data_IF_577431319156
#
_entry.id   IF_577431319156
#
_cell.length_a   1.000
_cell.length_b   1.000
_cell.length_c   1.000
_cell.angle_alpha   90.00
_cell.angle_beta   90.00
_cell.angle_gamma   90.00
#
_symmetry.space_group_name_H-M   'P 1'
#
loop_
_entity.id
_entity.type
_entity.pdbx_description
1 polymer ?
#
# COMPACT_ATOMS: atom_id res chain seq x y z
N UNK A 1 -1.02 -4.55 -10.36
CA UNK A 1 -0.28 -3.29 -10.31
C UNK A 1 -0.68 -2.66 -9.48
N UNK A 2 -0.25 -2.09 -8.63
CA UNK A 2 -1.17 -0.75 -7.42
C UNK A 2 -1.11 0.32 -8.40
N UNK A 3 -2.16 1.03 -8.23
CA UNK A 3 -1.77 2.46 -8.79
C UNK A 3 -1.50 3.62 -8.00
N UNK A 4 -0.72 4.26 -7.86
CA UNK A 4 0.28 5.35 -7.37
C UNK A 4 -0.01 6.38 -7.39
N UNK A 5 -0.93 7.31 -6.56
CA UNK A 5 -1.10 9.06 -6.34
C UNK A 5 -0.48 9.34 -5.58
N UNK A 6 0.61 10.28 -6.57
CA UNK A 6 0.79 11.83 -4.89
C UNK A 6 0.09 12.87 -5.19
N UNK A 7 -0.23 13.09 -4.11
CA UNK A 7 -1.64 14.27 -4.08
C UNK A 7 -0.57 15.59 -3.55
N UNK A 8 -0.74 16.43 -4.23
CA UNK A 8 -0.20 17.83 -4.16
C UNK A 8 -0.91 18.70 -3.10
N UNK A 9 -2.08 18.12 -2.90
CA UNK A 9 -3.31 19.53 -2.35
C UNK A 9 -2.74 21.12 -2.29
N UNK A 10 -2.67 21.32 -1.23
CA UNK A 10 -1.96 22.65 -1.24
C UNK A 10 -0.44 23.26 -1.18
N UNK A 11 0.03 21.95 -1.31
CA UNK A 11 1.80 22.10 -0.86
C UNK A 11 2.38 23.28 -1.93
N UNK A 12 1.90 23.56 -3.39
CA UNK A 12 2.14 24.08 -4.33
C UNK A 12 1.93 26.17 -3.62
N UNK A 13 0.95 26.15 -2.70
CA UNK A 13 0.79 27.43 -2.39
C UNK A 13 0.52 28.90 -3.04
N UNK A 14 -1.04 28.22 -4.07
CA UNK A 14 -1.09 29.42 -5.20
C UNK A 14 -0.27 29.70 -5.79
N UNK A 15 0.97 28.93 -5.96
CA UNK A 15 2.15 29.10 -6.97
C UNK A 15 2.13 28.27 -8.19
N UNK A 16 1.64 28.96 -9.12
CA UNK A 16 2.21 27.87 -10.58
C UNK A 16 3.25 27.05 -10.98
N UNK A 17 4.44 28.04 -10.59
CA UNK A 17 5.59 27.73 -10.68
C UNK A 17 6.04 26.81 -9.83
N UNK A 18 5.81 26.36 -8.45
CA UNK A 18 5.58 25.53 -7.55
C UNK A 18 4.67 24.20 -8.16
N UNK A 19 3.73 24.18 -8.74
CA UNK A 19 2.84 23.25 -9.16
C UNK A 19 3.75 22.30 -10.60
N UNK A 20 4.24 23.74 -11.23
CA UNK A 20 4.84 22.72 -12.11
C UNK A 20 6.24 21.79 -11.75
N UNK A 21 7.07 22.51 -10.65
CA UNK A 21 7.94 21.89 -10.23
C UNK A 21 7.48 20.51 -9.48
N UNK A 22 6.25 20.52 -8.66
CA UNK A 22 6.11 19.44 -8.35
C UNK A 22 5.80 18.42 -9.16
N UNK A 23 4.96 18.78 -10.27
CA UNK A 23 5.14 17.78 -11.76
C UNK A 23 6.71 17.06 -12.00
N UNK A 24 7.74 17.55 -12.23
CA UNK A 24 8.51 17.40 -12.78
C UNK A 24 9.54 16.44 -11.56
N UNK A 25 9.27 16.80 -10.36
CA UNK A 25 9.78 16.03 -8.96
C UNK A 25 9.18 14.53 -9.34
N UNK A 26 8.02 14.14 -9.39
CA UNK A 26 6.74 13.63 -8.56
C UNK A 26 6.99 12.08 -9.96
N UNK A 27 7.27 12.97 -11.42
CA UNK A 27 7.50 11.87 -12.54
C UNK A 27 8.81 11.37 -12.32
N UNK A 28 9.98 11.56 -11.60
CA UNK A 28 10.74 11.20 -11.37
C UNK A 28 10.79 10.16 -10.17
N UNK A 29 10.08 9.71 -9.48
CA UNK A 29 9.25 8.58 -8.26
C UNK A 29 9.06 7.39 -8.89
N UNK A 30 8.17 7.46 -10.04
CA UNK A 30 7.47 5.96 -10.66
C UNK A 30 6.08 6.02 -10.00
N UNK A 31 5.56 6.99 -9.13
CA UNK A 31 3.83 7.38 -9.56
C UNK A 31 3.33 7.36 -10.61
N UNK A 32 1.94 7.07 -10.71
CA UNK A 32 1.17 6.94 -11.80
C UNK A 32 0.16 7.69 -12.08
N UNK A 33 -0.04 8.78 -11.25
CA UNK A 33 -0.56 9.84 -11.15
C UNK A 33 -0.22 10.62 -10.32
N UNK A 34 -0.08 12.21 -10.41
CA UNK A 34 -0.60 13.59 -9.79
C UNK A 34 -1.67 14.21 -9.96
N UNK A 35 -2.22 14.30 -8.28
CA UNK A 35 -3.37 14.98 -7.82
C UNK A 35 -3.48 16.07 -7.23
N UNK A 36 -4.05 16.88 -8.03
CA UNK A 36 -4.12 18.52 -7.01
C UNK A 36 -5.59 18.67 -6.51
N UNK A 37 -6.22 19.99 -6.30
CA UNK A 37 -7.42 20.18 -5.77
C UNK A 37 -7.79 21.56 -6.03
N UNK A 38 -8.77 21.10 -6.87
CA UNK A 38 -9.69 22.33 -7.73
C UNK A 38 -10.44 23.18 -6.88
N UNK A 39 -9.84 23.93 -6.69
CA UNK A 39 -10.92 25.14 -5.53
C UNK A 39 -10.94 25.93 -6.31
N UNK A 40 -12.55 26.55 -6.25
CA UNK A 40 -13.06 27.74 -6.60
C UNK A 40 -13.89 28.15 -5.29
N UNK A 41 -12.79 29.36 -4.73
CA UNK A 41 -13.10 29.84 -3.35
C UNK A 41 -14.81 30.43 -3.33
N UNK A 42 -15.16 31.30 -3.93
CA UNK A 42 -16.63 32.15 -4.84
C UNK A 42 -17.71 30.72 -4.26
N UNK A 43 -17.77 29.10 -4.71
CA UNK A 43 -18.67 28.29 -5.37
C UNK A 43 -18.46 27.05 -3.82
N UNK A 44 -17.72 27.02 -3.14
CA UNK A 44 -17.05 25.95 -2.47
C UNK A 44 -17.07 26.66 -1.03
N UNK A 45 -16.21 27.87 -0.74
CA UNK A 45 -16.53 28.87 0.74
C UNK A 45 -17.31 29.47 1.23
N UNK A 46 -17.59 29.61 2.22
CA UNK A 46 -18.10 31.17 2.45
C UNK A 46 -17.05 31.79 3.70
N UNK A 47 -17.62 32.84 4.48
CA UNK A 47 -17.43 33.88 5.65
C UNK A 47 -17.76 32.84 6.78
N UNK A 48 -18.15 31.77 6.95
CA UNK A 48 -18.25 30.62 7.75
C UNK A 48 -17.19 29.84 7.60
N UNK A 49 -16.71 29.26 7.15
CA UNK A 49 -15.90 28.44 6.70
C UNK A 49 -14.26 28.81 7.33
N UNK A 50 -13.83 27.91 8.76
CA UNK A 50 -13.04 28.15 9.50
C UNK A 50 -11.76 27.45 8.92
N UNK A 51 -10.54 28.00 9.35
CA UNK A 51 -9.65 27.31 8.93
C UNK A 51 -9.40 25.67 9.82
N UNK A 52 -9.01 24.36 9.23
CA UNK A 52 -9.24 23.57 10.20
C UNK A 52 -7.85 23.58 10.94
N UNK A 53 -6.53 23.81 10.50
CA UNK A 53 -5.50 24.80 11.69
C UNK A 53 -5.47 25.72 11.54
N UNK A 54 -5.45 26.68 12.43
CA UNK A 54 -4.95 28.54 11.69
C UNK A 54 -3.11 28.59 11.84
N UNK A 55 -2.84 28.42 10.28
CA UNK A 55 -1.27 28.43 9.75
C UNK A 55 -1.12 30.08 8.66
N UNK A 56 -2.34 30.35 8.50
CA UNK A 56 -1.88 31.27 7.26
C UNK A 56 -1.83 32.24 8.06
N UNK A 57 -0.65 33.24 7.96
CA UNK A 57 -0.38 34.42 7.92
C UNK A 57 -0.21 35.21 7.08
N UNK A 58 -0.64 35.29 5.61
CA UNK A 58 -1.09 36.15 4.46
C UNK A 58 -2.49 36.32 4.53
N UNK A 59 -3.84 35.30 4.30
CA UNK A 59 -5.29 35.74 4.43
C UNK A 59 -5.59 35.90 5.56
N UNK A 60 -6.81 35.91 6.25
CA UNK A 60 -6.97 36.30 7.10
C UNK A 60 -8.15 35.39 7.85
N UNK A 61 -9.21 35.13 6.11
CA UNK A 61 -10.09 33.96 6.40
C UNK A 61 -9.96 32.90 5.34
N UNK A 62 -10.38 31.55 5.72
CA UNK A 62 -10.37 30.18 4.58
C UNK A 62 -10.51 30.68 3.23
N UNK A 63 -11.59 31.83 3.08
CA UNK A 63 -12.22 31.96 1.62
C UNK A 63 -11.30 32.77 0.74
N UNK A 64 -10.44 33.35 1.79
CA UNK A 64 -9.07 34.49 1.22
C UNK A 64 -8.25 33.44 0.23
N UNK A 65 -7.42 32.59 1.44
CA UNK A 65 -6.88 31.68 0.93
C UNK A 65 -7.05 30.76 -0.21
N UNK A 66 -8.64 30.12 0.20
CA UNK A 66 -8.97 29.59 -1.22
C UNK A 66 -8.68 30.60 -2.44
N UNK A 67 -9.39 31.94 -2.51
CA UNK A 67 -8.99 32.50 -3.39
C UNK A 67 -7.36 32.74 -4.14
N UNK A 68 -6.61 32.82 -2.96
CA UNK A 68 -5.27 32.99 -3.57
C UNK A 68 -4.96 31.19 -4.36
N UNK A 69 -5.40 30.35 -3.98
CA UNK A 69 -5.03 28.92 -4.40
C UNK A 69 -5.69 28.70 -5.79
N UNK A 70 -6.19 29.64 -6.02
CA UNK A 70 -6.91 28.98 -7.46
C UNK A 70 -5.87 29.22 -8.56
N UNK A 71 -6.40 28.56 -9.43
CA UNK A 71 -5.83 28.75 -10.79
C UNK A 71 -6.88 28.93 -11.66
N UNK A 72 -6.65 29.37 -13.32
CA UNK A 72 -7.48 29.48 -14.15
C UNK A 72 -7.64 28.69 -15.02
N UNK A 73 -8.76 28.48 -15.88
CA UNK A 73 -8.76 27.55 -16.99
C UNK A 73 -7.05 27.12 -17.75
N UNK A 74 -6.47 28.34 -17.98
CA UNK A 74 -5.21 28.04 -18.69
C UNK A 74 -4.18 27.85 -18.01
N UNK A 75 -4.29 27.81 -17.09
CA UNK A 75 -3.08 27.22 -15.93
C UNK A 75 -3.81 25.64 -15.65
N UNK A 76 -4.52 25.71 -15.38
CA UNK A 76 -4.78 23.98 -15.42
C UNK A 76 -4.65 22.82 -16.49
N UNK A 77 -4.93 24.46 -17.72
CA UNK A 77 -4.68 23.06 -18.66
C UNK A 77 -3.39 22.83 -19.32
N UNK A 78 -2.48 23.98 -18.84
CA UNK A 78 -1.01 24.11 -19.06
C UNK A 78 -0.24 23.30 -17.59
N UNK A 79 -0.94 22.82 -16.76
CA UNK A 79 -0.63 22.07 -15.61
C UNK A 79 -0.60 20.40 -16.14
N UNK A 80 -1.93 20.00 -16.69
CA UNK A 80 -2.36 18.83 -17.74
C UNK A 80 -1.80 17.96 -18.65
N UNK A 81 -1.00 19.39 -19.72
CA UNK A 81 0.10 19.36 -20.26
C UNK A 81 1.41 18.59 -19.81
N UNK A 82 1.76 19.52 -19.24
CA UNK A 82 3.12 18.73 -18.63
C UNK A 82 2.85 18.09 -17.72
N UNK A 83 1.44 17.38 -17.36
CA UNK A 83 1.51 16.07 -16.98
C UNK A 83 1.51 15.26 -18.09
N UNK A 84 1.35 15.64 -18.93
CA UNK A 84 1.16 14.25 -19.81
C UNK A 84 3.08 14.31 -21.38
N UNK A 85 3.24 15.24 -20.97
CA UNK A 85 4.55 15.08 -21.57
C UNK A 85 5.89 14.98 -20.39
N UNK A 86 5.16 14.54 -18.92
CA UNK A 86 5.72 13.52 -18.38
C UNK A 86 5.80 12.30 -18.41
N UNK A 87 4.41 12.07 -18.46
CA UNK A 87 3.84 10.62 -18.24
C UNK A 87 3.38 10.38 -17.05
N UNK A 88 2.65 11.84 -16.63
CA UNK A 88 2.09 11.47 -15.34
C UNK A 88 0.18 11.55 -15.61
N UNK A 89 -0.92 10.49 -14.81
CA UNK A 89 -1.88 10.82 -15.56
C UNK A 89 -2.38 12.21 -14.49
N UNK A 90 -2.59 13.46 -15.08
CA UNK A 90 -3.18 14.41 -14.52
C UNK A 90 -4.59 13.87 -13.07
N UNK A 91 -4.66 14.33 -12.57
CA UNK A 91 -6.21 13.97 -11.69
C UNK A 91 -6.27 15.32 -10.54
N UNK A 92 -8.10 15.41 -10.47
CA UNK A 92 -8.12 16.29 -9.29
C UNK A 92 -9.17 15.76 -8.82
N UNK A 93 -9.07 17.02 -7.47
CA UNK A 93 -10.50 16.71 -6.53
C UNK A 93 -11.27 17.66 -6.42
N UNK A 94 -12.56 17.60 -7.32
CA UNK A 94 -13.35 19.07 -6.87
C UNK A 94 -13.98 19.83 -6.01
N UNK A 95 -14.21 20.70 -5.66
CA UNK A 95 -14.85 20.99 -4.27
C UNK A 95 -16.25 21.68 -5.06
N UNK A 96 -16.48 21.87 -5.84
CA UNK A 96 -17.86 22.34 -6.39
C UNK A 96 -18.05 22.00 -7.58
N UNK A 97 -19.64 22.54 -8.55
CA UNK A 97 -19.79 22.24 -9.81
C UNK A 97 -19.44 22.74 -10.78
N UNK A 98 -18.84 23.81 -10.09
CA UNK A 98 -17.99 25.17 -11.10
C UNK A 98 -16.63 24.05 -11.32
N UNK A 99 -16.10 23.72 -10.18
CA UNK A 99 -14.96 23.07 -10.38
C UNK A 99 -14.70 21.53 -11.31
N UNK A 100 -15.80 21.04 -11.31
CA UNK A 100 -16.40 19.65 -12.48
C UNK A 100 -16.68 20.69 -13.56
N UNK A 101 -17.24 21.84 -13.79
CA UNK A 101 -17.29 22.52 -15.11
C UNK A 101 -15.71 22.78 -15.79
N UNK A 102 -15.04 23.07 -14.27
CA UNK A 102 -13.61 23.60 -15.37
C UNK A 102 -12.56 22.27 -15.51
N UNK A 103 -12.83 21.12 -14.51
CA UNK A 103 -11.91 19.94 -14.60
C UNK A 103 -12.43 19.15 -16.15
N UNK A 104 -13.72 19.43 -16.62
CA UNK A 104 -14.39 19.01 -17.74
C UNK A 104 -13.65 19.50 -19.04
N UNK A 105 -13.65 20.63 -18.68
CA UNK A 105 -12.36 21.56 -19.94
C UNK A 105 -11.10 21.38 -20.16
N UNK A 106 -10.59 21.06 -18.99
CA UNK A 106 -9.29 20.28 -18.64
C UNK A 106 -8.90 19.12 -19.21
N UNK A 107 -10.05 18.43 -19.40
CA UNK A 107 -9.91 17.14 -19.92
C UNK A 107 -9.25 16.25 -19.24
N UNK A 108 -9.99 15.71 -17.33
CA UNK A 108 -10.19 14.90 -16.51
C UNK A 108 -10.52 13.09 -17.20
N UNK A 109 -9.65 12.21 -17.06
CA UNK A 109 -10.18 11.13 -17.03
C UNK A 109 -10.74 10.69 -15.99
N UNK A 110 -10.34 10.57 -14.45
CA UNK A 110 -11.72 10.47 -13.62
C UNK A 110 -11.68 11.22 -12.43
N UNK A 111 -12.22 11.19 -11.64
CA UNK A 111 -12.31 12.02 -10.63
C UNK A 111 -12.20 11.38 -9.32
N UNK A 112 -11.47 12.29 -8.33
CA UNK A 112 -11.23 11.94 -6.99
C UNK A 112 -12.20 12.72 -6.19
N UNK A 113 -12.99 12.26 -5.36
CA UNK A 113 -13.97 12.59 -4.26
C UNK A 113 -13.27 12.45 -3.11
N UNK A 114 -12.71 13.40 -2.44
CA UNK A 114 -12.45 13.39 -0.42
C UNK A 114 -13.39 13.38 0.14
N UNK A 115 -12.82 12.97 1.28
CA UNK A 115 -13.51 12.09 2.35
C UNK A 115 -14.87 13.51 2.83
N UNK A 116 -14.50 14.55 2.64
CA UNK A 116 -15.55 15.87 3.17
C UNK A 116 -17.07 15.68 2.11
N UNK A 117 -16.92 14.94 0.83
CA UNK A 117 -17.66 15.30 -0.44
C UNK A 117 -18.54 14.30 -0.26
N UNK A 118 -18.47 12.87 0.10
CA UNK A 118 -18.48 11.40 0.26
C UNK A 118 -20.31 11.82 -0.23
N UNK A 119 -21.18 12.68 1.30
CA UNK A 119 -21.64 12.53 1.11
C UNK A 119 -22.54 13.81 0.52
N UNK A 120 -22.34 14.71 -0.17
CA UNK A 120 -22.55 15.41 -1.36
C UNK A 120 -23.42 15.07 -2.69
N UNK A 121 -24.61 15.33 -2.34
CA UNK A 121 -25.09 13.85 -3.40
C UNK A 121 -25.08 14.88 -4.88
N UNK A 122 -24.98 16.35 -4.49
CA UNK A 122 -25.13 17.14 -5.57
C UNK A 122 -23.80 17.35 -6.61
N UNK A 123 -22.92 17.55 -6.00
CA UNK A 123 -21.65 16.90 -6.52
C UNK A 123 -21.18 15.67 -7.69
N UNK A 124 -22.20 14.69 -6.56
CA UNK A 124 -21.84 13.21 -7.00
C UNK A 124 -23.12 13.52 -7.93
N UNK A 125 -23.68 14.30 -8.37
CA UNK A 125 -24.97 14.28 -9.74
C UNK A 125 -24.05 14.76 -10.58
N UNK A 126 -23.59 15.81 -10.27
CA UNK A 126 -22.93 16.49 -11.46
C UNK A 126 -21.47 15.86 -11.87
N UNK A 127 -20.76 14.90 -11.17
CA UNK A 127 -19.81 14.07 -11.55
C UNK A 127 -20.32 13.00 -12.21
N UNK A 128 -21.39 12.49 -12.07
CA UNK A 128 -22.10 11.12 -12.75
C UNK A 128 -22.56 11.59 -13.86
N UNK A 129 -23.47 12.44 -14.40
CA UNK A 129 -23.62 13.62 -15.72
C UNK A 129 -22.65 13.25 -16.88
N UNK A 130 -21.12 13.35 -16.45
CA UNK A 130 -19.83 13.09 -17.11
C UNK A 130 -19.72 11.88 -17.77
N UNK A 131 -20.48 10.98 -16.83
CA UNK A 131 -20.10 9.46 -17.37
C UNK A 131 -18.60 9.01 -17.11
N UNK A 132 -17.71 9.62 -15.86
CA UNK A 132 -16.09 9.01 -15.71
C UNK A 132 -16.26 8.75 -14.47
N UNK A 133 -15.28 7.46 -14.21
CA UNK A 133 -15.06 6.96 -12.95
C UNK A 133 -14.53 7.79 -12.37
N UNK A 134 -15.33 7.22 -10.79
CA UNK A 134 -14.77 8.37 -9.44
C UNK A 134 -13.90 7.36 -8.67
N UNK A 135 -13.27 7.92 -7.78
CA UNK A 135 -12.48 7.64 -6.48
C UNK A 135 -13.03 7.70 -5.44
N UNK A 136 -13.34 7.48 -4.41
CA UNK A 136 -13.84 7.95 -3.64
C UNK A 136 -13.48 7.63 -2.28
N UNK A 137 -12.80 8.46 -1.54
CA UNK A 137 -12.39 8.03 0.19
C UNK A 137 -13.30 7.68 0.81
N UNK A 138 -13.13 6.83 2.06
CA UNK A 138 -14.06 7.35 3.02
C UNK A 138 -13.78 7.46 4.44
N UNK A 139 -12.73 8.47 4.35
CA UNK A 139 -12.64 9.32 5.77
C UNK A 139 -13.92 10.44 6.45
N UNK A 140 -14.06 10.16 7.51
CA UNK A 140 -15.24 10.37 8.66
C UNK A 140 -16.02 9.66 8.36
N UNK A 141 -16.84 8.84 7.01
CA UNK A 141 -17.98 8.09 6.50
C UNK A 141 -17.98 6.82 7.51
N UNK A 142 -19.49 6.92 7.91
CA UNK A 142 -19.63 5.42 8.42
C UNK A 142 -19.98 4.49 7.30
N UNK A 143 -20.29 2.93 7.59
CA UNK A 143 -20.66 2.11 6.57
C UNK A 143 -21.92 2.77 6.20
N UNK A 144 -22.72 3.41 6.84
CA UNK A 144 -23.95 3.58 6.48
C UNK A 144 -24.35 4.87 5.32
N UNK A 145 -23.35 6.01 5.52
CA UNK A 145 -22.64 7.27 4.42
C UNK A 145 -22.47 6.17 3.15
N UNK A 146 -21.85 5.24 3.65
CA UNK A 146 -20.78 4.65 2.35
C UNK A 146 -21.93 3.61 1.54
N UNK A 147 -22.74 3.18 2.22
CA UNK A 147 -23.81 2.29 1.45
C UNK A 147 -24.79 3.58 0.81
N UNK A 148 -25.16 4.76 1.23
CA UNK A 148 -26.24 5.60 0.75
C UNK A 148 -25.68 6.08 -0.79
N UNK A 149 -23.93 6.86 -0.81
CA UNK A 149 -23.10 6.84 -2.06
C UNK A 149 -22.93 5.43 -2.98
N UNK A 150 -22.54 4.61 -2.15
CA UNK A 150 -22.60 3.54 -3.75
C UNK A 150 -23.90 3.34 -3.61
N UNK A 151 -25.28 3.61 -3.47
CA UNK A 151 -26.26 3.17 -3.83
C UNK A 151 -26.75 4.02 -4.99
N UNK A 152 -26.37 5.36 -4.70
CA UNK A 152 -26.51 6.24 -5.64
C UNK A 152 -25.65 6.14 -7.08
N UNK A 153 -24.38 5.80 -7.26
CA UNK A 153 -23.55 5.35 -8.15
C UNK A 153 -23.97 4.10 -8.70
N UNK A 154 -24.86 3.52 -8.52
CA UNK A 154 -24.72 2.13 -8.64
C UNK A 154 -25.79 2.73 -9.96
N UNK A 155 -26.76 3.48 -9.05
CA UNK A 155 -28.27 3.23 -9.64
C UNK A 155 -27.72 4.45 -10.84
N UNK A 156 -26.70 5.44 -11.01
CA UNK A 156 -26.42 6.13 -11.97
C UNK A 156 -25.47 5.04 -12.90
N UNK A 157 -25.19 4.19 -12.74
CA UNK A 157 -23.84 3.34 -13.88
C UNK A 157 -22.34 3.73 -13.94
N UNK A 158 -22.67 4.73 -12.77
CA UNK A 158 -21.09 5.39 -12.84
C UNK A 158 -20.11 4.04 -12.08
N UNK A 159 -19.16 4.30 -12.59
CA UNK A 159 -17.67 3.35 -12.24
C UNK A 159 -17.14 3.55 -10.98
N UNK A 160 -16.88 3.01 -9.89
CA UNK A 160 -15.91 3.96 -8.73
C UNK A 160 -15.13 2.35 -7.94
N UNK A 161 -14.23 2.94 -7.62
CA UNK A 161 -13.17 2.67 -6.51
C UNK A 161 -13.32 3.49 -5.31
N UNK A 162 -13.18 2.69 -3.96
CA UNK A 162 -12.78 3.09 -1.96
C UNK A 162 -12.08 2.71 -1.85
N UNK A 163 -11.13 4.01 -1.17
CA UNK A 163 -10.03 4.38 -0.72
C UNK A 163 -10.23 4.75 0.80
N UNK A 164 -9.78 3.63 1.54
CA UNK A 164 -10.02 3.11 3.12
C UNK A 164 -8.88 4.66 3.22
N UNK A 165 -9.97 5.77 4.24
CA UNK A 165 -9.22 6.85 4.69
C UNK A 165 -9.30 6.98 6.21
N UNK A 166 -8.24 7.77 7.15
CA UNK A 166 -8.73 8.77 8.20
C UNK A 166 -8.34 9.55 7.84
N UNK A 167 -9.08 11.13 8.38
CA UNK A 167 -9.11 12.11 8.00
C UNK A 167 -8.41 12.93 9.56
N UNK A 168 -6.99 12.70 9.43
CA UNK A 168 -6.20 12.99 10.59
C UNK A 168 -4.75 13.28 9.78
N UNK A 169 -4.48 14.62 10.19
CA UNK A 169 -3.25 14.87 9.91
C UNK A 169 -2.28 15.25 10.70
N UNK A 170 -0.81 14.72 10.93
CA UNK A 170 -0.97 13.24 10.29
C UNK A 170 -1.67 12.67 11.72
N UNK A 171 -1.76 11.04 10.45
CA UNK A 171 -2.72 10.09 11.34
C UNK A 171 -1.87 9.27 12.05
N UNK A 172 -2.15 8.68 13.08
CA UNK A 172 -1.27 7.98 13.83
C UNK A 172 -1.80 6.57 13.85
N UNK A 173 -0.39 5.71 14.15
CA UNK A 173 -0.68 4.06 13.55
C UNK A 173 -1.91 3.23 14.05
N UNK A 174 -2.42 3.27 15.33
CA UNK A 174 -3.65 3.31 15.79
C UNK A 174 -5.08 3.53 14.67
N UNK A 175 -4.65 4.36 13.93
CA UNK A 175 -5.68 5.23 13.14
C UNK A 175 -5.81 4.98 11.45
N UNK A 176 -4.73 4.03 11.68
CA UNK A 176 -4.72 3.72 10.01
C UNK A 176 -6.13 2.89 9.18
N UNK A 177 -6.60 2.23 10.17
CA UNK A 177 -7.93 1.46 9.54
C UNK A 177 -7.24 0.47 8.81
N UNK A 178 -5.88 0.00 8.33
CA UNK A 178 -5.70 -1.49 7.82
C UNK A 178 -6.81 -2.15 7.41
N UNK A 179 -7.34 -2.54 8.38
CA UNK A 179 -8.73 -4.04 8.32
C UNK A 179 -9.75 -3.12 7.57
N UNK A 180 -9.93 -2.17 7.42
CA UNK A 180 -11.08 -1.67 6.72
C UNK A 180 -11.00 -1.85 5.46
N UNK A 181 -9.81 -2.05 4.60
CA UNK A 181 -9.21 -2.74 3.50
C UNK A 181 -9.82 -3.41 3.19
N UNK A 182 -10.00 -4.95 3.85
CA UNK A 182 -10.77 -6.12 3.68
C UNK A 182 -12.40 -6.06 3.98
N UNK A 183 -13.18 -5.20 4.94
CA UNK A 183 -13.98 -5.07 5.27
C UNK A 183 -14.87 -4.52 3.58
N UNK A 184 -14.33 -3.59 3.14
CA UNK A 184 -14.76 -2.63 1.87
C UNK A 184 -14.67 -3.96 0.93
N UNK A 185 -13.60 -4.41 0.74
CA UNK A 185 -13.66 -5.66 -0.22
C UNK A 185 -14.60 -6.60 -0.44
N UNK A 186 -14.80 -6.74 0.73
CA UNK A 186 -15.74 -7.60 1.26
C UNK A 186 -17.25 -7.26 1.03
N UNK A 187 -17.43 -6.26 1.44
CA UNK A 187 -18.80 -5.69 1.23
C UNK A 187 -19.05 -5.27 0.20
N UNK A 188 -18.48 -4.25 -0.62
CA UNK A 188 -18.65 -3.70 -2.38
C UNK A 188 -18.33 -4.26 -3.33
N UNK A 189 -17.31 -5.63 -3.24
CA UNK A 189 -16.84 -6.11 -4.70
C UNK A 189 -16.21 -5.56 -5.50
N UNK A 190 -15.62 -3.96 -5.51
CA UNK A 190 -14.80 -3.03 -6.28
C UNK A 190 -13.41 -2.72 -5.88
N UNK A 191 -12.71 -2.45 -6.49
CA UNK A 191 -11.68 -2.28 -6.75
C UNK A 191 -11.35 -0.92 -5.48
N UNK A 192 -10.31 -1.50 -4.36
CA UNK A 192 -10.15 -1.05 -2.70
C UNK A 192 -9.12 -0.59 -3.15
N UNK A 193 -8.26 0.96 -2.49
CA UNK A 193 -7.30 1.40 -2.04
C UNK A 193 -7.36 2.33 -0.85
N UNK A 194 -6.31 2.54 -0.44
CA UNK A 194 -5.75 3.21 0.69
C UNK A 194 -5.24 5.16 0.37
N UNK A 195 -6.11 5.84 1.44
CA UNK A 195 -5.61 6.88 1.09
C UNK A 195 -5.00 7.49 2.51
N UNK A 196 -3.56 7.45 2.57
CA UNK A 196 -2.93 7.88 3.93
C UNK A 196 -2.37 9.19 3.93
N UNK A 197 -2.63 9.92 5.44
CA UNK A 197 -2.19 11.36 5.80
C UNK A 197 -1.24 11.04 6.75
N UNK A 198 -0.44 9.67 7.47
CA UNK A 198 0.58 9.58 7.84
C UNK A 198 1.77 9.96 7.83
N UNK A 199 2.54 10.54 7.06
CA UNK A 199 3.53 10.74 6.50
C UNK A 199 4.67 9.57 6.61
N UNK A 200 4.01 8.36 6.49
CA UNK A 200 4.83 7.27 7.12
C UNK A 200 4.64 6.45 5.95
N UNK A 201 5.72 5.48 5.57
CA UNK A 201 5.67 4.57 4.08
C UNK A 201 4.90 3.00 4.57
N UNK A 202 5.42 2.70 6.01
CA UNK A 202 4.94 1.60 6.34
C UNK A 202 3.35 1.03 6.21
N UNK A 203 2.31 2.29 6.58
CA UNK A 203 0.92 2.23 6.22
C UNK A 203 0.72 1.66 4.63
N UNK A 204 1.33 2.60 3.71
CA UNK A 204 1.20 2.00 2.29
C UNK A 204 1.75 0.87 2.01
N UNK A 205 2.61 0.40 2.40
CA UNK A 205 3.54 -0.65 2.31
C UNK A 205 2.29 -2.16 2.70
N UNK A 206 1.94 -2.14 3.78
CA UNK A 206 1.18 -2.72 4.82
C UNK A 206 -0.19 -2.84 3.81
N UNK A 207 -0.90 -1.61 3.19
CA UNK A 207 -1.99 -1.91 2.63
C UNK A 207 -2.10 -2.63 1.84
N UNK A 208 -0.88 -2.18 1.15
CA UNK A 208 -0.81 -3.19 -0.25
C UNK A 208 -0.27 -4.68 -0.13
N UNK A 209 0.36 -5.07 0.89
CA UNK A 209 0.08 -6.49 1.20
C UNK A 209 -1.47 -6.93 1.58
N UNK A 210 -1.86 -6.14 2.36
CA UNK A 210 -3.20 -6.36 2.60
C UNK A 210 -4.34 -6.43 1.24
N UNK A 211 -3.46 -5.91 0.18
CA UNK A 211 -4.22 -6.17 -1.34
C UNK A 211 -5.09 -5.00 -1.48
N UNK A 212 -4.59 -3.61 -0.96
CA UNK A 212 -4.94 -2.41 -1.51
C UNK A 212 -4.28 -2.21 -3.23
N UNK A 213 -5.07 -1.92 -4.05
CA UNK A 213 -5.39 -1.73 -5.60
C UNK A 213 -4.51 -0.45 -6.13
N UNK A 214 -5.67 0.88 -5.26
CA UNK A 214 -5.05 2.10 -5.45
C UNK A 214 -4.52 3.02 -3.92
N UNK A 215 -3.09 3.48 -3.98
CA UNK A 215 -2.83 4.40 -3.14
C UNK A 215 -2.38 5.78 -3.67
N UNK A 216 -2.88 6.31 -2.61
CA UNK A 216 -3.16 7.80 -2.13
C UNK A 216 -2.37 8.47 -1.05
N UNK A 217 -1.14 9.34 -1.44
CA UNK A 217 -0.67 10.20 -0.18
C UNK A 217 -0.28 11.52 -0.33
N UNK A 218 -0.08 12.34 0.20
CA UNK A 218 0.82 13.44 0.15
C UNK A 218 1.72 13.43 -0.36
N UNK A 219 2.49 14.52 -0.96
CA UNK A 219 3.55 14.72 -1.32
C UNK A 219 4.36 16.29 -0.83
N UNK A 220 5.71 16.46 -0.52
CA UNK A 220 6.17 17.47 0.10
C UNK A 220 7.66 17.74 -0.96
N UNK A 221 7.92 19.12 -0.59
CA UNK A 221 9.61 18.89 -1.42
C UNK A 221 10.49 18.89 -0.39
N UNK A 222 9.57 19.14 0.89
CA UNK A 222 10.42 19.42 2.52
C UNK A 222 9.12 19.67 3.83
N UNK A 223 9.44 18.86 4.70
CA UNK A 223 8.42 18.58 5.54
C UNK A 223 8.56 20.01 6.61
N UNK A 224 9.37 20.67 5.95
CA UNK A 224 9.12 22.42 7.26
C UNK A 224 8.93 23.32 6.26
N UNK A 225 8.10 22.88 5.08
CA UNK A 225 7.58 23.73 4.23
C UNK A 225 6.26 24.61 4.79
N UNK A 226 5.78 25.44 3.99
CA UNK A 226 4.90 26.16 5.16
C UNK A 226 3.29 25.63 3.97
N UNK A 227 2.19 25.51 4.76
CA UNK A 227 1.11 24.87 4.67
C UNK A 227 0.57 23.98 5.73
N UNK A 228 -0.93 23.15 5.59
CA UNK A 228 -1.27 22.68 6.84
C UNK A 228 -1.03 21.10 6.95
N UNK A 229 -0.97 20.19 5.49
CA UNK A 229 -0.32 18.76 5.54
C UNK A 229 1.23 18.65 5.43
N UNK A 230 2.30 19.82 5.28
CA UNK A 230 3.34 19.26 5.08
C UNK A 230 4.16 17.93 5.75
N UNK A 231 3.77 18.12 6.85
CA UNK A 231 4.22 17.51 8.19
C UNK A 231 3.37 16.14 8.10
N UNK A 232 2.29 16.08 7.41
CA UNK A 232 1.59 14.81 7.07
C UNK A 232 2.21 14.19 5.60
N UNK A 233 2.95 15.04 4.86
CA UNK A 233 3.13 14.42 3.18
C UNK A 233 4.70 13.60 3.61
N UNK A 234 4.41 12.54 2.40
CA UNK A 234 6.06 12.00 2.29
C UNK A 234 7.49 13.26 1.68
N UNK A 235 8.19 13.43 1.65
CA UNK A 235 9.26 13.76 0.69
C UNK A 235 9.23 12.59 -0.89
N UNK A 236 9.98 13.52 -1.63
CA UNK A 236 10.63 12.64 -2.67
C UNK A 236 11.48 11.15 -2.84
N UNK A 237 12.06 11.52 -1.77
CA UNK A 237 13.00 10.49 -1.17
C UNK A 237 12.12 9.54 -0.59
N UNK A 238 11.25 9.77 0.44
CA UNK A 238 10.43 8.62 0.66
C UNK A 238 9.14 8.38 -0.09
N UNK A 239 8.99 8.84 -0.93
CA UNK A 239 7.97 8.52 -2.00
C UNK A 239 8.62 7.50 -3.21
N UNK A 240 9.71 7.69 -3.12
CA UNK A 240 10.59 6.47 -4.11
C UNK A 240 10.61 6.05 -3.24
N UNK A 241 10.89 5.16 -2.35
CA UNK A 241 11.34 4.46 -1.54
C UNK A 241 10.46 3.55 -1.63
N UNK A 242 8.86 4.00 -1.01
CA UNK A 242 7.78 3.20 -1.26
C UNK A 242 7.23 2.86 -2.75
N UNK A 243 7.50 3.62 -4.09
CA UNK A 243 7.06 2.96 -5.02
C UNK A 243 8.05 1.87 -4.95
N UNK A 244 9.16 1.76 -5.28
CA UNK A 244 10.13 0.41 -5.20
C UNK A 244 9.51 -0.57 -4.30
N UNK A 245 9.23 -0.11 -3.00
CA UNK A 245 8.82 -1.32 -2.06
C UNK A 245 7.42 -2.03 -2.51
N UNK A 246 6.16 -1.10 -3.05
CA UNK A 246 4.64 -1.53 -3.73
C UNK A 246 5.13 -2.11 -4.72
N UNK A 247 6.20 -1.85 -5.31
CA UNK A 247 6.54 -2.67 -6.76
C UNK A 247 6.91 -4.47 -6.36
N UNK A 248 7.78 -4.24 -5.87
CA UNK A 248 8.33 -5.17 -4.97
C UNK A 248 7.55 -6.51 -4.12
N UNK A 249 6.71 -5.65 -3.50
CA UNK A 249 5.38 -6.52 -3.00
C UNK A 249 4.15 -6.99 -4.44
N UNK A 250 4.11 -6.25 -5.13
CA UNK A 250 2.99 -6.88 -6.24
C UNK A 250 3.80 -8.22 -7.00
N UNK A 251 5.27 -7.81 -7.46
CA UNK A 251 6.02 -8.58 -7.87
C UNK A 251 5.91 -10.06 -6.95
N UNK A 252 5.92 -10.07 -5.64
CA UNK A 252 5.88 -11.11 -4.56
C UNK A 252 4.61 -11.94 -4.64
N UNK A 253 3.53 -11.28 -4.73
CA UNK A 253 2.05 -11.16 -4.55
C UNK A 253 1.59 -12.15 -5.83
N UNK A 254 2.50 -11.73 -6.97
CA UNK A 254 2.09 -12.69 -8.38
C UNK A 254 3.25 -13.72 -8.28
N UNK A 255 3.77 -14.29 -7.54
CA UNK A 255 4.68 -15.39 -7.37
C UNK A 255 5.08 -16.19 -6.35
N UNK A 256 3.29 -16.84 -5.84
CA UNK A 256 3.64 -17.71 -4.68
C UNK A 256 4.52 -19.02 -4.72
N UNK A 257 4.99 -18.85 -3.93
CA UNK A 257 5.58 -20.08 -3.09
C UNK A 257 5.17 -21.40 -3.21
N UNK A 258 5.33 -22.82 -4.14
CA UNK A 258 5.12 -23.68 -4.17
C UNK A 258 5.47 -24.87 -3.02
N UNK A 259 4.94 -24.79 -1.73
CA UNK A 259 5.62 -26.01 -0.78
C UNK A 259 5.43 -27.12 -1.14
N UNK A 260 4.48 -27.74 -1.73
CA UNK A 260 3.60 -29.03 -2.29
C UNK A 260 4.84 -29.99 -3.32
N UNK A 261 5.72 -29.26 -3.64
CA UNK A 261 6.94 -29.78 -4.05
C UNK A 261 8.09 -29.00 -3.41
N UNK A 262 9.32 -29.86 -3.16
CA UNK A 262 10.77 -29.71 -3.08
C UNK A 262 11.49 -29.85 -3.57
N UNK A 263 11.34 -30.95 -4.70
CA UNK A 263 11.98 -31.66 -5.51
C UNK A 263 13.37 -30.58 -5.68
N UNK A 264 13.57 -29.52 -6.40
CA UNK A 264 14.15 -28.12 -6.51
C UNK A 264 15.18 -28.34 -5.65
N UNK A 265 15.10 -28.39 -4.33
CA UNK A 265 16.20 -28.46 -3.08
C UNK A 265 16.75 -29.68 -2.93
N UNK A 266 16.48 -30.59 -3.66
CA UNK A 266 17.36 -32.21 -3.89
C UNK A 266 18.62 -31.85 -3.37
N UNK A 267 19.53 -31.38 -3.85
CA UNK A 267 21.49 -31.23 -3.56
C UNK A 267 21.19 -30.10 -2.17
N UNK A 268 20.48 -29.21 -2.09
CA UNK A 268 20.65 -28.41 -0.74
C UNK A 268 20.47 -29.25 0.34
N UNK A 269 19.30 -30.09 0.24
CA UNK A 269 18.55 -31.35 1.01
C UNK A 269 19.78 -32.14 1.60
N UNK A 270 20.24 -32.75 0.36
CA UNK A 270 21.44 -33.52 0.57
C UNK A 270 22.37 -32.88 1.60
N UNK A 271 22.98 -31.89 1.20
CA UNK A 271 23.80 -31.56 2.24
C UNK A 271 23.66 -31.04 3.76
N UNK A 272 22.56 -30.43 3.67
CA UNK A 272 22.09 -29.83 4.64
C UNK A 272 20.88 -30.67 5.73
N UNK A 273 20.59 -31.83 5.81
CA UNK A 273 19.59 -32.68 6.33
C UNK A 273 20.23 -33.23 6.85
N UNK A 274 20.29 -34.33 7.82
CA UNK A 274 21.27 -35.18 8.47
C UNK A 274 20.42 -36.60 8.48
N UNK A 275 21.32 -37.46 8.67
CA UNK A 275 22.12 -38.85 8.73
C UNK A 275 22.15 -39.19 10.54
N UNK A 276 21.56 -40.12 11.02
CA UNK A 276 22.06 -40.40 12.05
C UNK A 276 23.08 -41.02 12.39
N UNK A 277 23.74 -40.51 13.48
CA UNK A 277 25.47 -40.82 14.12
C UNK A 277 24.80 -41.42 15.83
N UNK A 278 25.97 -42.49 16.42
CA UNK A 278 26.08 -42.74 17.38
C UNK A 278 27.07 -41.35 18.23
N UNK A 279 26.13 -41.62 19.73
CA UNK A 279 27.16 -40.44 20.28
C UNK A 279 28.09 -40.59 21.47
N UNK A 280 28.33 -42.17 21.34
CA UNK A 280 29.24 -42.58 21.92
C UNK A 280 29.81 -43.86 21.45
N UNK A 281 30.66 -44.61 21.91
CA UNK A 281 31.39 -45.94 21.80
C UNK A 281 30.00 -47.06 22.01
N UNK A 282 29.76 -47.30 20.80
CA UNK A 282 28.63 -49.06 21.08
C UNK A 282 29.38 -50.34 20.89
N UNK A 283 29.09 -51.28 21.63
CA UNK A 283 29.77 -52.96 21.52
C UNK A 283 28.43 -53.77 20.49
N UNK A 284 29.19 -54.64 19.83
CA UNK A 284 28.21 -55.46 19.09
C UNK A 284 27.37 -55.84 20.50
N UNK A 285 26.16 -56.03 19.86
CA UNK A 285 25.05 -56.45 21.06
C UNK A 285 24.36 -55.51 21.99
N UNK A 286 24.98 -54.52 21.76
CA UNK A 286 24.49 -53.36 22.86
C UNK A 286 23.14 -52.80 21.84
N UNK A 287 22.25 -52.59 22.76
CA UNK A 287 20.78 -52.25 22.67
C UNK A 287 20.96 -50.20 22.42
N UNK A 288 20.56 -50.19 21.09
CA UNK A 288 20.05 -48.74 21.02
C UNK A 288 18.90 -48.36 21.63
N UNK A 289 19.45 -46.93 22.51
CA UNK A 289 18.26 -46.09 23.35
C UNK A 289 18.79 -44.37 22.19
N UNK A 290 17.12 -43.63 22.57
CA UNK A 290 18.10 -42.27 22.21
C UNK A 290 18.73 -41.97 22.87
N UNK A 291 19.59 -42.08 23.99
CA UNK A 291 20.63 -41.45 24.56
C UNK A 291 21.44 -41.83 24.21
N UNK A 292 21.77 -42.53 23.51
CA UNK A 292 22.72 -42.67 22.15
C UNK A 292 23.07 -42.52 20.78
N UNK A 293 22.18 -41.46 20.11
CA UNK A 293 21.77 -41.17 18.92
C UNK A 293 21.94 -39.62 18.99
N UNK A 294 22.52 -39.05 18.48
CA UNK A 294 22.96 -37.76 17.49
C UNK A 294 22.42 -37.80 16.04
N UNK A 295 22.68 -36.26 15.44
CA UNK A 295 22.24 -36.34 13.91
C UNK A 295 23.49 -35.52 13.34
N UNK A 296 24.07 -35.92 11.98
CA UNK A 296 25.00 -35.40 11.77
C UNK A 296 24.88 -35.09 9.94
N UNK A 297 25.09 -34.13 10.10
CA UNK A 297 25.23 -33.40 8.18
C UNK A 297 26.55 -34.54 7.48
N UNK A 298 25.96 -35.00 6.28
CA UNK A 298 24.77 -34.64 5.09
C UNK A 298 24.03 -36.02 5.23
N UNK A 299 23.28 -35.69 5.18
CA UNK A 299 21.99 -36.25 4.27
C UNK A 299 22.51 -37.82 3.48
N UNK A 300 22.28 -38.96 4.20
CA UNK A 300 22.63 -40.25 3.09
C UNK A 300 23.43 -41.16 3.38
N UNK A 301 24.78 -40.80 4.73
CA UNK A 301 25.83 -41.67 5.51
C UNK A 301 25.61 -42.29 6.44
N UNK A 302 23.72 -42.09 6.70
CA UNK A 302 23.44 -43.19 7.87
C UNK A 302 22.25 -42.93 7.41
N UNK A 303 21.09 -43.96 8.14
CA UNK A 303 19.56 -43.34 8.07
C UNK A 303 19.60 -42.34 8.68
N UNK A 304 18.04 -41.89 7.79
CA UNK A 304 17.61 -40.67 8.13
C UNK A 304 16.89 -40.64 9.44
N UNK A 305 17.94 -39.11 9.92
CA UNK A 305 17.44 -38.32 10.87
C UNK A 305 15.82 -38.72 11.70
N UNK A 306 14.86 -38.47 10.72
CA UNK A 306 13.77 -38.69 10.53
C UNK A 306 12.95 -39.90 11.08
N UNK A 307 13.79 -40.85 10.54
CA UNK A 307 13.64 -42.61 11.41
C UNK A 307 14.14 -43.20 11.90
N UNK A 308 14.61 -41.81 13.13
CA UNK A 308 15.39 -42.48 14.44
C UNK A 308 14.63 -43.39 15.51
N UNK A 309 13.13 -43.27 15.38
CA UNK A 309 12.44 -44.00 16.15
C UNK A 309 12.49 -45.72 16.10
N UNK A 310 12.84 -46.19 14.66
CA UNK A 310 12.67 -47.28 14.08
C UNK A 310 14.14 -48.32 14.32
N UNK A 311 15.13 -47.32 15.13
CA UNK A 311 16.47 -47.87 15.43
C UNK A 311 16.84 -47.92 16.86
N UNK A 312 15.03 -47.68 17.79
CA UNK A 312 15.43 -47.60 19.46
C UNK A 312 14.81 -49.43 19.37
N UNK A 313 15.87 -49.37 20.60
CA UNK A 313 15.35 -50.94 20.89
C UNK A 313 16.46 -52.12 20.43
N UNK A 314 16.65 -51.70 19.08
CA UNK A 314 17.19 -52.96 18.30
C UNK A 314 18.88 -52.92 18.60
N UNK A 315 19.24 -54.14 18.09
CA UNK A 315 20.74 -54.14 18.87
C UNK A 315 21.97 -53.85 17.48
N UNK A 316 22.84 -53.50 18.23
CA UNK A 316 23.98 -53.28 17.20
C UNK A 316 24.63 -54.33 16.77
N UNK A 317 25.12 -54.73 15.30
CA UNK A 317 25.37 -56.07 15.20
C UNK A 317 27.57 -56.29 14.81
N UNK A 318 27.74 -54.87 14.61
CA UNK A 318 29.52 -54.51 14.95
C UNK A 318 29.98 -53.49 15.53
N UNK A 319 30.94 -53.21 16.37
CA UNK A 319 31.47 -52.36 16.82
C UNK A 319 31.43 -50.93 16.10
N UNK A 320 30.80 -49.89 16.93
CA UNK A 320 30.81 -48.27 16.64
C UNK A 320 31.38 -47.55 17.03
N UNK A 321 32.16 -46.22 16.73
CA UNK A 321 32.94 -45.41 17.66
C UNK A 321 31.76 -44.14 17.84
N UNK A 322 32.18 -43.75 18.84
CA UNK A 322 31.30 -42.32 18.85
C UNK A 322 31.47 -41.38 17.89
N UNK A 323 30.36 -41.15 17.14
CA UNK A 323 30.11 -39.87 16.09
C UNK A 323 30.25 -40.58 14.63
N UNK A 324 30.35 -41.84 14.54
CA UNK A 324 30.01 -42.69 13.04
C UNK A 324 28.90 -42.78 13.30
N UNK A 325 28.75 -42.56 11.24
CA UNK A 325 27.06 -42.47 11.23
C UNK A 325 26.74 -44.19 11.36
N UNK A 326 25.04 -44.41 11.52
CA UNK A 326 24.69 -45.49 12.02
C UNK A 326 23.45 -45.71 10.73
N UNK A 327 24.11 -46.76 10.40
CA UNK A 327 23.34 -47.53 8.74
C UNK A 327 22.29 -48.72 8.84
N UNK A 328 21.27 -49.03 8.22
CA UNK A 328 20.76 -50.05 8.19
C UNK A 328 21.60 -51.38 8.61
N UNK A 329 22.47 -51.38 7.94
CA UNK A 329 23.93 -52.62 7.91
C UNK A 329 24.12 -52.83 9.47
N UNK A 330 24.21 -51.91 10.20
CA UNK A 330 24.66 -51.73 11.60
C UNK A 330 24.18 -52.70 12.62
N UNK A 331 22.37 -52.79 12.37
CA UNK A 331 21.39 -53.30 12.88
C UNK A 331 21.06 -54.47 12.90
N UNK A 332 20.25 -55.58 14.21
CA UNK A 332 19.97 -56.16 13.96
C UNK A 332 18.37 -56.15 15.40
N UNK A 333 17.56 -56.82 14.73
CA UNK A 333 16.50 -57.18 15.78
C UNK A 333 16.91 -57.48 17.05
#
# INVERSE_FOLDING_TARGET
MTFIIAEIAQAHDGSLGMAHAYIDAVAKTGCNAIKFQTHISEAESSIHEPFRVKFSKQDATRMEYWKRMEFTLEQWKGLKAHCDEVGLEFMSSPFSNAAVDLLEEVGVKQYKVGSGEVNNFVLLEKIAQTGKPVIISSGMSSFEELDKTIAFLKSRGVAYSILQCTTAYPTKPEQFGLNVIQELKNRYKVPVGFSDHSSSTEACIAATALGAEILEFHVVFDKEMFGPDAKASLTMAETSQLVKAVKNINIAMQNPVNKTDNSAFGDLKAIFEKSLAVNKDLNKGDVITFSDLETKKPKGFGILASDYEQVIGKKINKDLNQWDFLNEEDITE
#
